data_IF_664060489074
#
_entry.id   IF_664060489074
#
_cell.length_a   1.000
_cell.length_b   1.000
_cell.length_c   1.000
_cell.angle_alpha   90.00
_cell.angle_beta   90.00
_cell.angle_gamma   90.00
#
_symmetry.space_group_name_H-M   'P 1'
#
loop_
_entity.id
_entity.type
_entity.pdbx_description
1 polymer ?
#
# COMPACT_ATOMS: atom_id res chain seq x y z
N UNK A 1 35.30 -2.07 8.84
CA UNK A 1 34.10 -2.76 9.59
C UNK A 1 32.88 -2.24 8.02
N UNK A 2 31.20 -2.52 8.74
CA UNK A 2 30.15 -2.39 7.55
C UNK A 2 30.84 -1.64 6.50
N UNK A 3 31.21 -0.07 6.42
CA UNK A 3 31.14 0.72 5.37
C UNK A 3 32.34 -0.08 4.62
N UNK A 4 33.37 -0.97 4.60
CA UNK A 4 34.04 -2.02 3.86
C UNK A 4 33.49 -2.81 3.12
N UNK A 5 32.55 -3.18 3.29
CA UNK A 5 31.78 -4.34 2.38
C UNK A 5 30.28 -3.83 1.98
N UNK A 6 29.90 -2.41 2.47
CA UNK A 6 29.01 -1.56 2.03
C UNK A 6 28.90 -0.66 2.09
N UNK A 7 29.60 0.72 1.50
CA UNK A 7 29.79 1.85 1.12
C UNK A 7 28.24 2.25 0.78
N UNK A 8 27.60 2.95 1.79
CA UNK A 8 26.46 3.38 1.25
C UNK A 8 26.71 5.05 1.52
N UNK A 9 27.95 5.79 1.32
CA UNK A 9 28.38 6.75 1.49
C UNK A 9 29.45 7.49 0.71
N UNK A 10 29.22 8.45 -0.41
CA UNK A 10 30.00 9.21 -0.92
C UNK A 10 30.62 9.92 0.02
N UNK A 11 32.21 10.11 0.40
CA UNK A 11 32.36 11.36 1.13
C UNK A 11 32.32 12.38 0.25
N UNK A 12 32.01 13.19 0.25
CA UNK A 12 31.71 14.66 -0.27
C UNK A 12 33.15 15.24 -0.10
N UNK A 13 33.64 16.16 -1.00
CA UNK A 13 34.75 17.26 -0.63
C UNK A 13 34.14 17.79 0.64
N UNK A 14 35.47 18.26 1.24
CA UNK A 14 35.16 19.16 2.53
C UNK A 14 34.91 20.48 1.52
N UNK A 15 33.80 20.80 1.87
CA UNK A 15 33.64 22.30 1.70
C UNK A 15 34.36 23.37 2.57
N UNK A 16 35.65 24.53 2.06
CA UNK A 16 36.51 24.90 3.10
C UNK A 16 35.35 26.33 3.16
N UNK A 17 35.68 27.13 4.84
CA UNK A 17 34.56 28.46 4.86
C UNK A 17 35.68 29.10 3.41
N UNK A 18 34.44 30.42 3.11
CA UNK A 18 35.03 31.41 2.37
C UNK A 18 33.71 31.84 1.81
N UNK A 19 33.33 32.63 0.74
CA UNK A 19 32.92 33.52 -0.60
C UNK A 19 32.55 32.64 -1.92
N UNK A 20 31.86 31.89 -2.26
CA UNK A 20 31.39 31.12 -3.29
C UNK A 20 30.62 31.86 -4.31
N UNK A 21 31.20 32.05 -5.51
CA UNK A 21 29.99 32.23 -6.54
C UNK A 21 28.77 31.30 -6.89
N UNK A 22 27.66 31.54 -7.25
CA UNK A 22 26.85 30.69 -7.50
C UNK A 22 26.69 31.03 -8.85
N UNK A 23 27.30 29.55 -9.16
CA UNK A 23 27.33 28.90 -10.61
C UNK A 23 25.87 29.12 -11.71
N UNK A 24 25.14 28.48 -10.90
CA UNK A 24 23.61 28.15 -10.89
C UNK A 24 22.64 27.73 -9.83
N UNK A 25 21.41 28.98 -10.62
CA UNK A 25 20.34 28.85 -9.13
C UNK A 25 18.98 28.15 -10.06
N UNK A 26 18.24 27.27 -10.14
CA UNK A 26 17.35 26.24 -10.73
C UNK A 26 16.26 26.45 -9.84
N UNK A 27 15.41 27.53 -10.35
CA UNK A 27 13.79 26.94 -9.20
C UNK A 27 13.47 25.74 -10.27
N UNK A 28 12.91 25.12 -9.11
CA UNK A 28 12.07 23.61 -9.55
C UNK A 28 10.48 23.89 -8.68
N UNK A 29 9.61 23.48 -9.63
CA UNK A 29 8.37 23.48 -8.96
C UNK A 29 8.28 21.76 -9.15
N UNK A 30 9.01 21.15 -7.80
CA UNK A 30 8.29 19.95 -7.30
C UNK A 30 6.46 19.36 -7.17
N UNK A 31 5.79 18.49 -7.58
CA UNK A 31 4.81 17.89 -7.08
C UNK A 31 4.83 17.62 -5.63
N UNK A 32 3.50 18.22 -5.22
CA UNK A 32 3.59 18.13 -3.78
C UNK A 32 3.21 16.18 -2.91
N UNK A 33 2.93 15.98 -3.84
CA UNK A 33 3.20 14.19 -3.59
C UNK A 33 4.05 13.61 -4.45
N UNK A 34 5.17 11.95 -3.86
CA UNK A 34 5.91 11.64 -4.80
C UNK A 34 4.87 10.70 -4.99
N UNK A 35 5.13 10.30 -6.20
CA UNK A 35 4.53 8.63 -6.76
C UNK A 35 5.46 7.65 -6.17
N UNK A 36 4.61 6.71 -5.39
CA UNK A 36 5.42 5.17 -4.92
C UNK A 36 5.79 5.04 -5.97
N UNK A 37 7.24 3.83 -5.38
CA UNK A 37 7.37 3.06 -5.42
C UNK A 37 6.85 1.54 -5.13
N UNK A 38 7.25 0.26 -5.88
CA UNK A 38 6.49 -1.19 -5.19
C UNK A 38 7.21 -0.89 -3.59
N UNK A 39 7.99 -0.97 -3.56
CA UNK A 39 8.85 -0.79 -1.98
C UNK A 39 8.17 -0.07 -0.85
N UNK A 40 7.97 1.40 -1.63
CA UNK A 40 7.14 2.09 -0.32
C UNK A 40 5.59 1.73 -0.92
N UNK A 41 4.92 1.15 -1.69
CA UNK A 41 3.84 0.77 -1.07
C UNK A 41 4.11 -0.71 -0.20
N UNK A 42 4.99 -1.58 -0.54
CA UNK A 42 4.80 -2.51 0.56
C UNK A 42 5.23 -1.87 1.82
N UNK A 43 6.03 -0.77 1.90
CA UNK A 43 6.18 -0.73 3.59
C UNK A 43 5.37 0.06 4.33
N UNK A 44 4.57 0.94 3.03
CA UNK A 44 2.92 1.80 3.66
C UNK A 44 2.22 0.15 4.24
N UNK A 45 1.87 -1.09 3.81
CA UNK A 45 1.25 -2.23 3.70
C UNK A 45 1.40 -2.52 5.37
N UNK A 46 2.73 -2.48 5.18
CA UNK A 46 3.42 -2.98 6.46
C UNK A 46 2.82 -2.23 7.58
N UNK A 47 3.59 -1.14 8.09
CA UNK A 47 3.24 -0.36 8.65
C UNK A 47 1.66 0.30 8.96
N UNK A 48 0.62 -0.05 8.30
CA UNK A 48 -0.42 -0.09 7.92
C UNK A 48 -1.12 -1.55 8.93
N UNK A 49 -0.35 -2.68 8.87
CA UNK A 49 -0.73 -3.85 9.20
C UNK A 49 -1.89 -4.70 7.97
N UNK A 50 -1.59 -4.05 6.71
CA UNK A 50 -2.25 -4.90 5.93
C UNK A 50 -1.53 -5.74 5.26
N UNK A 51 -1.98 -6.64 5.10
CA UNK A 51 -1.30 -8.45 4.51
C UNK A 51 -0.10 -8.47 5.12
N UNK A 52 0.41 -9.47 4.63
CA UNK A 52 1.49 -10.78 5.12
C UNK A 52 2.76 -10.87 4.14
N UNK A 53 4.10 -11.33 4.81
CA UNK A 53 5.05 -11.49 3.93
C UNK A 53 4.99 -12.02 2.68
N UNK A 54 4.37 -13.07 3.24
CA UNK A 54 3.88 -13.71 1.72
C UNK A 54 2.61 -13.32 0.51
N UNK A 55 2.32 -11.91 0.89
CA UNK A 55 1.20 -11.73 0.38
C UNK A 55 1.42 -10.40 -0.26
N UNK A 56 1.74 -9.63 0.21
CA UNK A 56 2.72 -8.11 -0.61
C UNK A 56 2.57 -8.09 -2.14
N UNK A 57 3.88 -9.09 -2.53
CA UNK A 57 4.53 -9.11 -4.01
C UNK A 57 2.89 -9.65 -4.63
N UNK A 58 1.97 -10.53 -4.09
CA UNK A 58 1.15 -10.97 -5.08
C UNK A 58 -0.26 -10.31 -5.10
N UNK A 59 -0.17 -9.74 -4.19
CA UNK A 59 -1.03 -8.17 -4.26
C UNK A 59 -1.03 -7.27 -5.10
N UNK A 60 0.44 -6.71 -5.16
CA UNK A 60 0.75 -5.54 -5.96
C UNK A 60 0.82 -6.16 -7.70
N UNK A 61 1.07 -7.84 -7.94
CA UNK A 61 1.17 -8.26 -8.95
C UNK A 61 0.07 -8.57 -9.48
N UNK A 62 -1.15 -8.73 -8.55
CA UNK A 62 -2.96 -9.23 -9.22
C UNK A 62 -3.42 -7.51 -9.75
N UNK A 63 -2.84 -6.11 -9.06
CA UNK A 63 -2.84 -5.17 -9.39
C UNK A 63 -2.67 -4.73 -10.87
N UNK A 64 -1.11 -5.15 -10.83
CA UNK A 64 -0.68 -4.56 -12.59
C UNK A 64 -1.61 -6.04 -13.26
N UNK A 65 -1.97 -7.27 -13.11
CA UNK A 65 -2.31 -8.25 -13.90
C UNK A 65 -4.00 -7.63 -14.26
N UNK A 66 -4.55 -7.06 -13.52
CA UNK A 66 -6.35 -6.38 -13.79
C UNK A 66 -6.15 -5.06 -14.43
N UNK A 67 -4.61 -4.69 -14.51
CA UNK A 67 -4.30 -3.21 -14.78
C UNK A 67 -4.92 -2.14 -14.31
N UNK A 68 -5.43 -2.30 -13.14
CA UNK A 68 -5.75 -0.90 -11.88
C UNK A 68 -4.64 -0.49 -11.79
N UNK A 69 -3.15 -0.97 -11.84
CA UNK A 69 -2.18 0.25 -11.76
C UNK A 69 -1.03 -0.37 -13.00
N UNK A 70 -0.42 0.80 -13.58
CA UNK A 70 0.83 0.61 -14.63
C UNK A 70 1.99 0.81 -13.78
N UNK A 71 3.00 1.05 -14.00
CA UNK A 71 4.37 1.45 -13.67
C UNK A 71 5.13 2.63 -14.59
N UNK A 72 5.85 3.93 -14.03
CA UNK A 72 6.35 4.56 -15.47
C UNK A 72 7.64 5.09 -14.75
N UNK A 73 8.99 4.60 -15.00
CA UNK A 73 9.95 5.00 -14.47
C UNK A 73 10.15 4.72 -12.81
N UNK A 74 10.35 3.54 -12.77
CA UNK A 74 10.01 3.10 -10.97
C UNK A 74 8.94 3.32 -10.12
N UNK A 75 8.11 3.69 -10.60
CA UNK A 75 6.63 4.63 -9.93
C UNK A 75 5.14 4.15 -10.17
N UNK A 76 4.71 3.38 -9.43
CA UNK A 76 3.50 3.17 -9.90
C UNK A 76 2.35 4.40 -10.07
N UNK A 77 1.32 4.14 -10.68
CA UNK A 77 0.63 4.75 -11.12
C UNK A 77 -0.81 4.52 -11.35
N UNK A 78 -1.97 4.90 -10.59
CA UNK A 78 -3.28 4.21 -10.83
C UNK A 78 -3.69 4.40 -12.32
N UNK A 79 -4.49 3.90 -12.94
CA UNK A 79 -5.21 3.86 -14.42
C UNK A 79 -6.52 4.17 -13.96
N UNK A 80 -7.02 4.55 -15.14
CA UNK A 80 -8.51 5.33 -15.12
C UNK A 80 -9.01 4.09 -14.77
N UNK A 81 -8.91 3.00 -15.22
CA UNK A 81 -9.62 1.67 -14.60
C UNK A 81 -9.63 1.61 -13.02
N UNK A 82 -8.50 1.70 -12.29
CA UNK A 82 -8.09 1.08 -11.00
C UNK A 82 -9.21 2.59 -10.23
N UNK A 83 -8.99 3.83 -10.72
CA UNK A 83 -9.71 4.89 -10.00
C UNK A 83 -11.15 4.85 -10.17
N UNK A 84 -11.97 4.31 -11.30
CA UNK A 84 -13.32 4.14 -11.47
C UNK A 84 -13.29 2.77 -9.95
N UNK A 85 -12.57 2.24 -10.57
CA UNK A 85 -13.17 0.71 -9.27
C UNK A 85 -13.36 1.39 -8.01
N UNK A 86 -12.21 1.95 -7.63
CA UNK A 86 -11.83 2.66 -6.10
C UNK A 86 -12.69 3.34 -5.38
N UNK A 87 -13.50 4.07 -6.55
CA UNK A 87 -14.18 5.38 -6.35
C UNK A 87 -15.63 4.27 -6.61
N UNK A 88 -15.92 3.30 -7.20
CA UNK A 88 -16.88 2.80 -7.33
C UNK A 88 -17.22 1.89 -5.69
N UNK A 89 -16.16 1.10 -5.17
CA UNK A 89 -16.10 0.16 -4.25
C UNK A 89 -16.27 1.59 -2.46
N UNK A 90 -15.03 2.48 -2.94
CA UNK A 90 -15.21 3.05 -1.92
C UNK A 90 -17.19 4.01 -1.99
N UNK A 91 -17.92 4.44 -2.44
CA UNK A 91 -18.94 4.86 -2.37
C UNK A 91 -19.90 3.75 -2.14
N UNK A 92 -19.69 2.34 -2.69
CA UNK A 92 -21.04 1.31 -2.27
C UNK A 92 -20.60 0.38 -1.11
N UNK A 93 -19.50 0.43 -0.62
CA UNK A 93 -19.26 -0.65 0.18
C UNK A 93 -18.11 -0.23 1.14
N UNK A 94 -17.91 1.42 2.00
CA UNK A 94 -16.73 1.65 2.11
C UNK A 94 -16.73 0.95 3.35
N UNK A 95 -17.68 0.63 4.30
CA UNK A 95 -18.00 -0.13 5.12
C UNK A 95 -17.03 -1.98 5.16
N UNK A 96 -16.55 -2.52 4.31
CA UNK A 96 -15.73 -3.21 3.88
C UNK A 96 -14.50 -2.90 3.01
N UNK A 97 -14.53 -1.85 3.09
CA UNK A 97 -12.92 -2.10 1.74
C UNK A 97 -11.90 -0.60 3.34
N UNK A 98 -12.32 -0.90 3.99
CA UNK A 98 -11.65 0.02 4.92
C UNK A 98 -10.00 -0.81 5.87
N UNK A 99 -9.33 -0.33 5.60
CA UNK A 99 -7.92 -0.32 6.26
C UNK A 99 -8.00 -1.28 7.65
N UNK A 100 -8.86 -0.15 8.79
CA UNK A 100 -8.91 -1.09 9.88
C UNK A 100 -9.82 -2.46 10.00
N UNK A 101 -10.76 -2.35 9.10
CA UNK A 101 -11.56 -3.72 8.63
C UNK A 101 -10.77 -4.95 8.44
N UNK A 102 -9.57 -4.65 7.00
CA UNK A 102 -8.79 -5.27 6.71
C UNK A 102 -7.75 -5.96 7.63
N UNK A 103 -6.92 -4.74 8.69
CA UNK A 103 -6.70 -5.57 10.11
C UNK A 103 -6.82 -6.30 10.84
N UNK A 104 -8.34 -5.86 11.51
CA UNK A 104 -8.86 -6.66 11.98
C UNK A 104 -8.67 -8.23 11.73
N UNK A 105 -9.29 -8.21 10.76
CA UNK A 105 -9.71 -9.56 10.02
C UNK A 105 -8.35 -10.31 9.79
N UNK A 106 -7.28 -9.57 9.67
CA UNK A 106 -5.85 -10.16 9.67
C UNK A 106 -5.23 -10.70 11.50
N UNK A 107 -6.30 -9.92 12.17
CA UNK A 107 -5.89 -10.65 13.92
C UNK A 107 -6.38 -11.67 14.21
N UNK A 108 -7.52 -11.09 14.03
CA UNK A 108 -8.44 -13.11 14.09
C UNK A 108 -8.00 -13.62 13.30
N UNK A 109 -7.60 -13.44 11.85
CA UNK A 109 -6.49 -14.51 11.32
C UNK A 109 -5.44 -15.33 12.44
N UNK A 110 -5.03 -14.48 13.50
CA UNK A 110 -3.46 -14.70 13.79
C UNK A 110 -3.92 -15.61 15.27
N UNK A 111 -5.37 -14.88 15.57
CA UNK A 111 -5.82 -15.22 17.05
C UNK A 111 -6.01 -17.28 16.81
N UNK A 112 -6.47 -17.56 15.31
CA UNK A 112 -6.56 -18.40 14.94
C UNK A 112 -5.64 -19.29 14.87
N UNK A 113 -4.35 -18.83 13.85
CA UNK A 113 -3.39 -19.66 14.45
C UNK A 113 -2.54 -19.92 15.64
N UNK A 114 -2.58 -18.88 16.56
CA UNK A 114 -2.04 -19.32 18.09
C UNK A 114 -3.22 -20.35 18.48
N UNK A 115 -4.20 -21.39 18.36
CA UNK A 115 -5.41 -21.79 18.97
C UNK A 115 -6.16 -20.41 19.73
N UNK A 116 -6.31 -19.53 20.04
CA UNK A 116 -7.50 -18.52 20.77
C UNK A 116 -8.86 -18.12 20.29
N UNK A 117 -8.62 -18.80 19.06
CA UNK A 117 -9.77 -18.61 18.20
C UNK A 117 -10.57 -19.80 17.47
N UNK A 118 -11.70 -20.14 17.20
CA UNK A 118 -12.18 -21.30 16.52
C UNK A 118 -12.40 -20.55 14.94
N UNK A 119 -11.76 -21.38 14.09
CA UNK A 119 -11.52 -21.03 12.70
C UNK A 119 -13.25 -21.06 12.14
N UNK A 120 -13.95 -21.99 13.06
CA UNK A 120 -15.00 -22.15 11.91
C UNK A 120 -16.41 -21.13 12.61
N UNK A 121 -15.80 -20.68 13.69
CA UNK A 121 -16.48 -19.11 14.00
C UNK A 121 -16.62 -17.80 13.31
N UNK A 122 -15.39 -18.18 13.17
CA UNK A 122 -14.70 -16.89 12.15
C UNK A 122 -15.27 -16.97 10.60
N UNK A 123 -15.04 -18.39 10.35
CA UNK A 123 -16.06 -18.21 8.84
C UNK A 123 -17.00 -18.09 8.85
N UNK A 124 -17.88 -18.57 9.44
CA UNK A 124 -19.61 -18.41 9.49
C UNK A 124 -19.67 -16.95 10.01
N UNK A 125 -19.30 -16.07 11.10
CA UNK A 125 -19.20 -14.67 11.04
C UNK A 125 -19.27 -14.31 9.63
N UNK A 126 -17.86 -14.43 8.88
CA UNK A 126 -17.49 -13.56 7.71
C UNK A 126 -18.63 -14.00 6.70
N UNK A 127 -19.24 -15.18 6.60
CA UNK A 127 -20.36 -15.38 5.58
C UNK A 127 -21.18 -14.58 5.89
N UNK A 128 -21.98 -14.54 6.75
CA UNK A 128 -23.27 -13.63 7.25
C UNK A 128 -22.67 -12.06 6.77
N UNK A 129 -21.45 -11.50 7.53
CA UNK A 129 -20.76 -9.91 6.87
C UNK A 129 -20.93 -10.02 5.24
N UNK A 130 -20.90 -10.74 4.36
CA UNK A 130 -20.89 -10.96 3.45
C UNK A 130 -21.62 -11.32 2.41
N UNK A 131 -22.77 -11.68 3.09
CA UNK A 131 -24.46 -11.79 2.71
C UNK A 131 -25.45 -10.63 2.88
N UNK A 132 -24.66 -9.89 3.64
CA UNK A 132 -25.11 -8.67 3.78
C UNK A 132 -25.12 -7.27 3.00
N UNK A 133 -23.62 -7.98 2.48
CA UNK A 133 -22.92 -6.91 1.15
C UNK A 133 -24.14 -7.42 -0.24
N UNK A 134 -24.35 -8.27 -0.18
CA UNK A 134 -25.29 -8.80 -1.03
C UNK A 134 -26.36 -8.35 -1.58
N UNK A 135 -27.35 -8.18 0.41
CA UNK A 135 -28.60 -7.44 -0.11
C UNK A 135 -28.48 -5.97 0.13
N UNK A 136 -27.46 -5.37 0.17
CA UNK A 136 -27.01 -3.72 -0.16
C UNK A 136 -27.00 -3.50 -1.56
N UNK A 137 -26.74 -4.34 -2.49
CA UNK A 137 -26.48 -4.21 -3.70
C UNK A 137 -28.22 -4.16 -4.58
N UNK A 138 -28.90 -5.01 -3.70
CA UNK A 138 -30.36 -4.80 -3.98
C UNK A 138 -31.50 -3.80 -3.89
N UNK A 139 -30.64 -3.06 -2.91
CA UNK A 139 -31.58 -1.90 -2.07
C UNK A 139 -31.03 -0.33 -2.96
N UNK A 140 -30.55 -0.55 -3.82
CA UNK A 140 -29.88 0.29 -4.59
C UNK A 140 -30.05 0.10 -6.37
N UNK A 141 -30.67 -0.78 -6.85
CA UNK A 141 -31.03 -1.10 -8.34
C UNK A 141 -32.58 -1.20 -8.26
#
# INVERSE_FOLDING_TARGET
GFMRMFPTTRMRKEVREGEYDVEDLSIRKIPAARLLSEGDVVAMMKERGIGRPSTYSKIIQTLFERGYIIERGGKLIATKKGKAVYSFLSQMFEKYISEELTRKLEEEMDMVERGEADYQELLRRLYDEVMEIKKTQIAVS
#
